data_IF_855914478399
#
_entry.id   IF_855914478399
#
_cell.length_a   1.000
_cell.length_b   1.000
_cell.length_c   1.000
_cell.angle_alpha   90.00
_cell.angle_beta   90.00
_cell.angle_gamma   90.00
#
_symmetry.space_group_name_H-M   'P 1'
#
loop_
_entity.id
_entity.type
_entity.pdbx_description
1 polymer ?
#
# COMPACT_ATOMS: atom_id res chain seq x y z
N UNK A 1 3.31 9.21 19.55
CA UNK A 1 1.86 8.96 18.62
C UNK A 1 2.90 8.22 17.68
N UNK A 2 2.26 6.80 17.30
CA UNK A 2 3.19 6.08 16.24
C UNK A 2 1.89 6.37 15.09
N UNK A 3 2.53 6.87 14.00
CA UNK A 3 2.03 7.39 12.99
C UNK A 3 2.00 5.90 11.72
N UNK A 4 1.01 5.48 11.27
CA UNK A 4 1.03 4.22 10.65
C UNK A 4 0.87 4.47 9.32
N UNK A 5 1.82 4.82 7.82
CA UNK A 5 1.58 5.64 7.28
C UNK A 5 0.71 4.27 5.49
N UNK A 6 0.56 2.99 5.98
CA UNK A 6 0.69 2.30 5.49
C UNK A 6 1.99 0.86 5.04
N UNK A 7 1.33 0.55 4.93
CA UNK A 7 2.64 -1.05 4.42
C UNK A 7 1.72 -2.28 3.16
N UNK A 8 1.58 -1.07 2.11
CA UNK A 8 1.64 -2.38 0.62
C UNK A 8 2.13 -3.17 0.42
N UNK A 9 1.59 -4.54 0.16
CA UNK A 9 2.36 -5.58 -0.07
C UNK A 9 1.38 -6.89 -1.25
N UNK A 10 2.37 -7.80 -1.79
CA UNK A 10 1.59 -8.17 -2.97
C UNK A 10 1.02 -9.30 -2.13
N UNK A 11 -0.27 -9.01 -2.70
CA UNK A 11 -1.48 -10.57 -2.10
C UNK A 11 -1.37 -11.43 -3.10
N UNK A 12 -2.00 -12.31 -2.62
CA UNK A 12 -1.93 -13.59 -3.65
C UNK A 12 -2.29 -13.42 -4.95
N UNK A 13 -3.47 -12.80 -4.90
CA UNK A 13 -3.92 -12.78 -6.47
C UNK A 13 -3.31 -11.67 -7.32
N UNK A 14 -2.16 -10.53 -6.61
CA UNK A 14 -1.08 -10.07 -7.20
C UNK A 14 -0.19 -11.17 -7.84
N UNK A 15 0.24 -11.68 -6.95
CA UNK A 15 0.85 -12.43 -7.51
C UNK A 15 1.00 -13.49 -8.60
N UNK A 16 -0.13 -14.32 -8.42
CA UNK A 16 -0.74 -15.06 -9.41
C UNK A 16 -0.81 -14.18 -10.96
N UNK A 17 -1.09 -12.91 -10.60
CA UNK A 17 -1.50 -12.02 -12.02
C UNK A 17 0.36 -11.68 -12.40
N UNK A 18 1.03 -11.97 -11.73
CA UNK A 18 2.77 -11.44 -12.09
C UNK A 18 3.32 -12.12 -12.51
N UNK A 19 3.26 -13.77 -11.79
CA UNK A 19 3.47 -15.04 -12.36
C UNK A 19 2.68 -15.19 -13.68
N UNK A 20 1.61 -15.11 -13.74
CA UNK A 20 0.91 -15.22 -15.38
C UNK A 20 1.42 -14.04 -16.50
N UNK A 21 1.91 -12.75 -15.90
CA UNK A 21 2.41 -11.83 -17.18
C UNK A 21 3.97 -11.21 -16.57
N UNK A 22 4.94 -12.07 -16.85
CA UNK A 22 6.17 -11.87 -16.87
C UNK A 22 6.90 -10.63 -16.54
N UNK A 23 6.49 -10.18 -18.64
CA UNK A 23 6.68 -8.67 -18.72
C UNK A 23 6.75 -7.71 -17.69
N UNK A 24 5.47 -7.81 -16.76
CA UNK A 24 4.86 -6.76 -16.01
C UNK A 24 5.48 -6.98 -14.33
N UNK A 25 5.97 -8.26 -14.65
CA UNK A 25 6.72 -8.91 -13.24
C UNK A 25 8.08 -8.05 -13.54
N UNK A 26 8.46 -8.45 -14.32
CA UNK A 26 9.83 -7.43 -14.75
C UNK A 26 10.16 -6.46 -14.50
N UNK A 27 8.93 -5.44 -14.88
CA UNK A 27 8.78 -4.80 -14.66
C UNK A 27 8.75 -4.00 -13.54
N UNK A 28 7.83 -4.45 -12.85
CA UNK A 28 8.09 -4.24 -11.08
C UNK A 28 8.83 -4.52 -10.41
N UNK A 29 9.53 -5.80 -10.67
CA UNK A 29 11.03 -6.01 -9.96
C UNK A 29 12.42 -4.64 -9.97
N UNK A 30 11.88 -4.34 -11.23
CA UNK A 30 13.18 -3.14 -11.80
C UNK A 30 12.83 -1.72 -11.41
N UNK A 31 11.51 -1.78 -11.09
CA UNK A 31 11.09 -0.52 -10.56
C UNK A 31 11.66 0.28 -9.30
N UNK A 32 11.84 1.45 -8.78
CA UNK A 32 12.17 1.55 -7.47
C UNK A 32 10.38 2.32 -6.66
N UNK A 33 9.97 1.34 -6.14
CA UNK A 33 8.85 1.03 -5.36
C UNK A 33 8.99 2.09 -4.08
N UNK A 34 10.01 2.48 -3.74
CA UNK A 34 10.47 3.27 -2.66
C UNK A 34 11.39 4.59 -2.78
N UNK A 35 11.09 5.07 -3.38
CA UNK A 35 12.60 6.53 -3.57
C UNK A 35 12.54 7.05 -2.37
N UNK A 36 13.94 7.81 -2.14
CA UNK A 36 14.15 8.72 -1.86
C UNK A 36 13.64 9.82 -2.07
N UNK A 37 12.81 10.30 -1.62
CA UNK A 37 12.73 11.57 -1.93
C UNK A 37 12.70 12.80 -1.02
N UNK A 38 13.34 14.00 -1.19
CA UNK A 38 13.24 15.20 -0.64
C UNK A 38 12.18 15.77 -0.99
N UNK A 39 10.94 16.12 -0.14
CA UNK A 39 9.98 16.77 0.14
C UNK A 39 9.90 18.24 0.54
N UNK A 40 9.70 19.60 0.29
CA UNK A 40 9.57 20.88 0.73
C UNK A 40 8.45 21.25 0.97
N UNK A 41 7.39 20.37 1.76
CA UNK A 41 6.21 19.83 2.35
C UNK A 41 6.38 19.17 3.22
N UNK A 42 5.06 19.74 4.40
CA UNK A 42 4.94 19.33 5.63
C UNK A 42 3.88 17.99 5.48
N UNK A 43 3.35 17.88 3.82
CA UNK A 43 1.95 17.71 3.99
C UNK A 43 2.29 15.78 3.30
N UNK A 44 1.77 14.82 4.56
CA UNK A 44 2.09 13.62 4.07
C UNK A 44 0.99 12.91 3.21
N UNK A 45 0.38 13.82 2.66
CA UNK A 45 -0.65 13.06 1.90
C UNK A 45 -0.05 13.88 -0.08
N UNK A 46 1.11 14.25 -0.06
CA UNK A 46 1.87 14.51 -0.93
C UNK A 46 2.86 13.46 -0.78
N UNK A 47 3.48 13.32 0.25
CA UNK A 47 4.51 12.61 0.22
C UNK A 47 4.12 10.94 -0.12
N UNK A 48 2.90 10.70 0.89
CA UNK A 48 2.26 9.05 0.73
C UNK A 48 2.04 9.14 -0.92
N UNK A 49 1.25 10.33 -1.96
CA UNK A 49 0.94 9.78 -3.04
C UNK A 49 2.68 9.21 -4.32
N UNK A 50 3.32 9.59 -3.45
CA UNK A 50 5.07 9.47 -4.09
C UNK A 50 5.25 7.90 -3.80
N UNK A 51 4.95 7.37 -2.79
CA UNK A 51 5.35 5.70 -2.27
C UNK A 51 4.65 5.09 -2.47
N UNK A 52 4.67 3.63 -2.67
CA UNK A 52 4.27 2.62 -3.50
C UNK A 52 3.49 1.91 -2.14
N UNK A 53 3.85 1.90 -1.17
CA UNK A 53 3.50 1.31 -0.14
C UNK A 53 2.69 2.01 0.75
N UNK A 54 3.03 3.38 0.57
CA UNK A 54 1.80 4.51 1.76
C UNK A 54 0.34 4.08 1.21
N UNK A 55 -0.66 4.93 2.41
CA UNK A 55 -1.76 4.92 1.82
C UNK A 55 -1.98 6.54 1.17
N UNK A 56 -2.35 6.63 0.11
CA UNK A 56 -2.69 7.91 -0.65
C UNK A 56 -3.76 8.27 -0.48
N UNK A 57 -5.11 7.84 -0.59
CA UNK A 57 -6.71 8.12 -0.24
C UNK A 57 -7.14 6.92 0.58
N UNK A 58 -6.87 6.43 1.73
CA UNK A 58 -7.78 5.82 2.63
C UNK A 58 -9.41 6.22 3.09
N UNK A 59 -10.19 5.77 2.77
CA UNK A 59 -11.65 6.35 2.49
C UNK A 59 -12.68 5.69 3.43
N UNK A 60 -12.27 4.20 4.27
CA UNK A 60 -12.92 3.54 4.78
C UNK A 60 -12.11 2.55 5.04
N UNK A 61 -12.93 1.74 6.91
CA UNK A 61 -12.22 1.14 7.80
C UNK A 61 -13.09 -0.11 7.94
N UNK A 62 -13.53 -1.11 7.94
CA UNK A 62 -13.71 -2.42 8.28
C UNK A 62 -12.62 -3.15 9.16
N UNK A 63 -13.92 -3.97 10.39
CA UNK A 63 -13.13 -4.94 11.10
C UNK A 63 -14.00 -6.31 11.04
N UNK A 64 -13.37 -7.20 10.75
CA UNK A 64 -13.66 -8.45 11.09
C UNK A 64 -14.09 -9.28 12.51
N UNK A 65 -14.27 -10.23 13.09
CA UNK A 65 -14.37 -11.04 14.16
C UNK A 65 -13.14 -11.50 14.48
N UNK A 66 -11.88 -11.67 13.55
CA UNK A 66 -11.14 -12.27 13.91
C UNK A 66 -10.06 -10.70 13.90
N UNK A 67 -10.67 -10.04 14.31
CA UNK A 67 -9.47 -8.60 14.66
C UNK A 67 -8.90 -8.18 13.11
N UNK A 68 -8.82 -8.64 11.93
CA UNK A 68 -8.38 -7.99 11.14
C UNK A 68 -9.11 -6.64 10.82
N UNK A 69 -8.35 -5.92 10.63
CA UNK A 69 -8.07 -4.19 10.03
C UNK A 69 -8.17 -4.11 8.79
N UNK A 70 -9.34 -3.64 7.97
CA UNK A 70 -9.70 -3.66 6.08
C UNK A 70 -9.41 -2.12 6.46
N UNK A 71 -8.52 -1.36 5.16
CA UNK A 71 -8.19 0.28 5.45
C UNK A 71 -8.47 0.12 3.73
N UNK A 72 -9.60 0.73 3.22
CA UNK A 72 -9.74 0.94 1.39
C UNK A 72 -8.88 2.21 1.45
N UNK A 73 -8.03 2.00 0.47
CA UNK A 73 -7.04 3.13 -0.29
C UNK A 73 -7.81 3.35 -1.44
N UNK A 74 -8.86 4.30 -1.83
CA UNK A 74 -9.72 4.27 -2.91
C UNK A 74 -8.49 5.31 -4.15
N UNK A 75 -7.52 6.26 -3.88
CA UNK A 75 -6.52 6.61 -4.99
C UNK A 75 -5.66 5.08 -5.30
N UNK A 76 -4.96 4.57 -4.75
CA UNK A 76 -4.37 3.28 -5.23
C UNK A 76 -5.43 2.08 -5.62
N UNK A 77 -6.36 1.62 -5.65
CA UNK A 77 -7.55 0.97 -6.15
C UNK A 77 -7.25 0.00 -5.07
N UNK A 78 -6.67 -0.24 -3.88
CA UNK A 78 -5.88 -1.19 -3.49
C UNK A 78 -7.08 -1.17 -1.59
N UNK A 79 -6.75 -2.48 -1.21
CA UNK A 79 -7.19 -2.77 0.09
C UNK A 79 -5.88 -3.04 0.94
N UNK A 80 -5.43 -2.53 1.99
CA UNK A 80 -4.71 -3.11 3.02
C UNK A 80 -5.28 -3.94 4.64
N UNK A 81 -4.59 -5.13 4.84
CA UNK A 81 -5.46 -5.76 5.73
C UNK A 81 -4.31 -6.00 6.98
N UNK A 82 -4.12 -5.50 8.13
CA UNK A 82 -3.59 -5.54 9.07
C UNK A 82 -4.09 -6.27 10.11
N UNK A 83 -3.52 -7.25 10.59
CA UNK A 83 -3.66 -8.30 12.07
C UNK A 83 -3.60 -6.99 12.95
N UNK A 84 -4.55 -6.93 13.87
CA UNK A 84 -4.19 -5.87 15.32
C UNK A 84 -4.92 -6.57 16.14
N UNK A 85 -4.47 -7.79 16.41
CA UNK A 85 -4.14 -8.81 17.49
C UNK A 85 -2.37 -8.65 17.72
N UNK A 86 -1.96 -7.69 18.47
CA UNK A 86 -0.62 -7.38 19.42
C UNK A 86 -0.90 -6.42 20.23
#
# INVERSE_FOLDING_TARGET
MQSNRGQGTISKWAQDFLDANVEESQVRANANLEPDIEFNTDDLHEESAHIEKYFWGPTSLAMDKDNHLFVIDSNRHRLQVFDIQG
#
